data_IF_795619590094
#
_entry.id   IF_795619590094
#
_cell.length_a   1.000
_cell.length_b   1.000
_cell.length_c   1.000
_cell.angle_alpha   90.00
_cell.angle_beta   90.00
_cell.angle_gamma   90.00
#
_symmetry.space_group_name_H-M   'P 1'
#
loop_
_entity.id
_entity.type
_entity.pdbx_description
1 polymer ?
#
# COMPACT_ATOMS: atom_id res chain seq x y z
N UNK A 1 -34.06 -11.15 3.68
CA UNK A 1 -33.52 -11.23 4.91
C UNK A 1 -32.35 -11.50 5.30
N UNK A 2 -31.22 -12.42 3.84
CA UNK A 2 -30.18 -12.08 3.88
C UNK A 2 -29.35 -10.62 3.75
N UNK A 3 -29.78 -9.62 3.01
CA UNK A 3 -28.81 -9.12 2.69
C UNK A 3 -28.97 -7.93 4.22
N UNK A 4 -29.82 -8.13 5.09
CA UNK A 4 -30.24 -7.51 6.37
C UNK A 4 -29.35 -7.91 7.50
N UNK A 5 -29.03 -8.86 7.00
CA UNK A 5 -28.25 -9.49 8.11
C UNK A 5 -26.61 -9.27 8.07
N UNK A 6 -26.34 -9.40 6.34
CA UNK A 6 -25.10 -9.05 5.81
C UNK A 6 -24.72 -7.88 6.42
N UNK A 7 -25.74 -6.51 6.25
CA UNK A 7 -25.50 -5.39 6.30
C UNK A 7 -25.23 -5.21 8.28
N UNK A 8 -26.11 -5.88 8.93
CA UNK A 8 -26.01 -6.35 10.52
C UNK A 8 -24.42 -7.00 10.71
N UNK A 9 -24.06 -7.93 10.26
CA UNK A 9 -22.97 -8.00 10.27
C UNK A 9 -21.54 -7.56 10.19
N UNK A 10 -21.57 -6.29 9.20
CA UNK A 10 -20.62 -5.20 8.56
C UNK A 10 -20.97 -4.18 9.77
N UNK A 11 -21.68 -3.70 9.72
CA UNK A 11 -22.12 -2.40 11.53
C UNK A 11 -21.27 -3.33 12.59
N UNK A 12 -21.57 -4.69 12.87
CA UNK A 12 -20.94 -5.06 13.83
C UNK A 12 -19.86 -5.41 13.73
N UNK A 13 -19.15 -5.46 12.95
CA UNK A 13 -18.09 -5.89 12.22
C UNK A 13 -16.84 -4.35 12.31
N UNK A 14 -17.18 -3.45 11.84
CA UNK A 14 -17.06 -2.05 11.91
C UNK A 14 -16.57 -1.35 13.28
N UNK A 15 -17.94 -1.94 13.91
CA UNK A 15 -17.89 -1.11 15.43
C UNK A 15 -16.79 -2.00 16.14
N UNK A 16 -16.75 -3.29 16.45
CA UNK A 16 -15.70 -4.36 17.16
C UNK A 16 -13.89 -4.03 16.00
N UNK A 17 -14.00 -3.20 15.14
CA UNK A 17 -13.08 -2.77 14.48
C UNK A 17 -12.30 -1.69 15.16
N UNK A 18 -13.12 -0.28 15.56
CA UNK A 18 -12.83 0.60 15.95
C UNK A 18 -13.08 0.69 17.39
N UNK A 19 -13.55 -0.32 18.16
CA UNK A 19 -13.47 -0.27 19.40
C UNK A 19 -12.26 -1.30 19.70
N UNK A 20 -11.17 -2.11 18.99
CA UNK A 20 -10.44 -2.54 18.99
C UNK A 20 -8.54 -1.25 18.63
N UNK A 21 -9.18 -1.16 17.50
CA UNK A 21 -8.22 0.07 17.19
C UNK A 21 -8.20 1.07 17.57
N UNK A 22 -9.29 1.56 18.72
CA UNK A 22 -9.07 2.87 19.59
C UNK A 22 -7.96 2.14 20.98
N UNK A 23 -8.21 1.27 21.18
CA UNK A 23 -7.68 0.63 22.38
C UNK A 23 -5.78 0.50 21.93
N UNK A 24 -5.68 -0.25 20.45
CA UNK A 24 -4.40 -0.10 20.11
C UNK A 24 -3.60 1.59 19.72
N UNK A 25 -4.69 2.34 19.50
CA UNK A 25 -4.53 3.82 19.17
C UNK A 25 -4.10 4.86 20.49
N UNK A 26 -4.52 4.54 21.54
CA UNK A 26 -4.35 4.97 22.37
C UNK A 26 -2.98 4.21 22.95
N UNK A 27 -2.67 3.31 23.25
CA UNK A 27 -1.46 2.73 23.35
C UNK A 27 -0.46 3.11 22.66
N UNK A 28 -0.59 3.19 21.47
CA UNK A 28 0.32 3.91 20.16
C UNK A 28 0.62 5.24 20.60
N UNK A 29 -0.15 6.25 21.01
CA UNK A 29 -0.01 7.42 20.77
C UNK A 29 0.48 7.91 22.87
N UNK A 30 0.50 6.99 23.55
CA UNK A 30 0.82 7.25 24.85
C UNK A 30 2.45 6.94 24.84
N UNK A 31 2.78 5.72 24.24
CA UNK A 31 4.02 5.28 24.02
C UNK A 31 4.61 5.79 23.14
N UNK A 32 4.44 6.35 22.14
CA UNK A 32 5.19 7.60 21.49
C UNK A 32 5.30 8.86 20.89
N UNK A 33 6.27 9.72 20.78
CA UNK A 33 6.03 10.90 20.49
C UNK A 33 5.66 10.68 18.87
N UNK A 34 6.22 11.71 17.95
CA UNK A 34 6.28 12.00 16.86
C UNK A 34 7.53 11.24 16.03
N UNK A 35 7.35 10.09 15.22
CA UNK A 35 7.79 8.50 14.70
C UNK A 35 8.14 9.22 13.21
N UNK A 36 9.45 9.48 13.02
CA UNK A 36 9.87 9.53 11.61
C UNK A 36 9.54 10.91 10.44
N UNK A 37 8.70 10.45 9.84
CA UNK A 37 8.40 11.79 8.87
C UNK A 37 7.04 11.94 9.76
N UNK A 38 6.46 11.92 11.02
CA UNK A 38 5.86 12.67 11.36
C UNK A 38 6.00 13.39 12.13
N UNK A 39 7.75 14.02 12.21
CA UNK A 39 8.80 14.90 12.36
C UNK A 39 8.65 15.85 11.54
N UNK A 40 7.93 15.75 10.19
CA UNK A 40 7.87 16.85 9.45
C UNK A 40 6.36 16.92 8.88
N UNK A 41 5.44 15.84 8.98
CA UNK A 41 4.02 15.84 8.55
C UNK A 41 3.08 16.53 10.28
N UNK A 42 3.49 16.12 11.25
CA UNK A 42 2.79 16.76 12.38
C UNK A 42 3.05 18.72 12.46
N UNK A 43 3.47 18.94 12.72
CA UNK A 43 4.07 20.50 12.86
C UNK A 43 3.40 21.05 11.29
N UNK A 44 3.25 20.40 10.64
CA UNK A 44 2.77 20.82 8.73
C UNK A 44 1.17 20.72 9.29
N UNK A 45 0.48 19.83 9.44
CA UNK A 45 -1.07 19.39 9.67
C UNK A 45 -1.85 20.47 11.19
N UNK A 46 -0.36 20.55 11.82
CA UNK A 46 -0.39 21.65 13.52
C UNK A 46 -1.18 23.25 12.74
N UNK A 47 0.01 23.12 11.47
CA UNK A 47 0.33 24.56 11.06
C UNK A 47 -1.57 24.87 9.52
N UNK A 48 -1.81 23.87 9.39
CA UNK A 48 -2.96 23.49 8.95
C UNK A 48 -4.21 23.86 9.11
N UNK A 49 -4.30 22.84 10.56
CA UNK A 49 -5.15 22.85 11.08
C UNK A 49 -5.56 23.73 11.56
N UNK A 50 -4.31 25.00 11.95
CA UNK A 50 -4.52 26.60 12.65
C UNK A 50 -4.65 27.22 11.94
N UNK A 51 -5.01 27.13 10.04
CA UNK A 51 -5.33 28.24 8.99
C UNK A 51 -4.25 28.76 8.69
N UNK A 52 -2.58 28.29 9.23
CA UNK A 52 -1.39 29.01 8.30
C UNK A 52 -1.26 28.19 7.49
N UNK A 53 -1.99 28.45 6.48
CA UNK A 53 -1.46 28.04 4.94
C UNK A 53 -0.10 28.78 3.91
N UNK A 54 0.43 29.23 4.45
CA UNK A 54 1.56 30.08 4.45
C UNK A 54 3.24 29.00 4.92
N UNK A 55 2.68 28.15 5.97
CA UNK A 55 3.49 27.68 6.39
C UNK A 55 4.23 26.19 5.55
N UNK A 56 5.27 25.82 5.09
CA UNK A 56 5.60 24.51 4.33
C UNK A 56 6.82 24.18 4.66
N UNK A 57 7.00 22.92 4.68
CA UNK A 57 8.36 22.26 5.66
C UNK A 57 9.15 21.56 4.42
N UNK A 58 10.17 22.25 3.76
CA UNK A 58 10.84 21.58 2.35
C UNK A 58 11.13 20.34 2.38
N UNK A 59 11.25 19.68 3.81
CA UNK A 59 11.41 18.19 3.61
C UNK A 59 10.34 17.72 3.20
N UNK A 60 8.95 17.64 3.57
CA UNK A 60 7.51 17.71 2.45
C UNK A 60 8.04 16.74 1.21
N UNK A 61 7.40 15.74 0.95
CA UNK A 61 7.71 15.77 -1.22
C UNK A 61 6.80 15.29 -1.30
N UNK A 62 5.47 15.21 -0.68
CA UNK A 62 3.78 15.32 -1.39
C UNK A 62 3.24 16.55 -1.16
N UNK A 63 2.10 16.51 -2.40
CA UNK A 63 1.23 17.55 -2.04
C UNK A 63 0.50 17.77 -0.99
N UNK A 64 -0.18 19.08 -0.60
CA UNK A 64 -0.60 19.08 0.37
C UNK A 64 -2.35 18.22 1.44
N UNK A 65 -2.87 17.42 0.34
CA UNK A 65 -3.45 16.85 0.75
C UNK A 65 -3.86 16.24 2.00
N UNK A 66 -3.08 15.69 2.99
CA UNK A 66 -3.14 15.33 4.16
C UNK A 66 -3.14 16.28 4.96
N UNK A 67 -2.73 17.29 5.15
CA UNK A 67 -3.15 18.51 5.50
C UNK A 67 -4.12 19.97 5.30
N UNK A 68 -4.55 19.19 4.18
CA UNK A 68 -5.87 19.93 3.44
C UNK A 68 -6.99 19.27 4.53
N UNK A 69 -6.98 18.07 4.69
CA UNK A 69 -7.56 17.27 5.43
C UNK A 69 -7.48 17.39 7.08
N UNK A 70 -6.57 17.63 7.22
CA UNK A 70 -6.92 18.47 8.71
C UNK A 70 -6.91 20.02 9.28
N UNK A 71 -6.89 20.98 7.86
CA UNK A 71 -7.70 21.82 8.37
C UNK A 71 -9.07 21.86 8.66
N UNK A 72 -9.75 21.16 8.45
CA UNK A 72 -11.21 20.72 8.00
C UNK A 72 -11.67 20.33 9.92
N UNK A 73 -10.47 19.53 10.48
CA UNK A 73 -11.17 19.00 11.33
C UNK A 73 -10.70 20.49 12.60
N UNK A 74 -9.93 21.76 12.09
CA UNK A 74 -9.78 23.12 13.26
C UNK A 74 -10.65 23.77 13.29
N UNK A 75 -11.93 23.23 13.67
CA UNK A 75 -12.96 23.99 14.06
C UNK A 75 -12.99 24.50 15.26
N UNK A 76 -11.96 24.45 15.99
CA UNK A 76 -11.26 24.96 17.55
C UNK A 76 -9.88 24.75 17.30
N UNK A 77 -8.93 25.36 17.98
CA UNK A 77 -7.50 25.20 17.77
C UNK A 77 -7.37 24.31 19.07
N UNK A 78 -8.28 23.86 19.86
CA UNK A 78 -7.73 22.60 20.65
C UNK A 78 -7.93 21.32 20.11
N UNK A 79 -8.55 21.17 18.93
CA UNK A 79 -8.33 19.81 17.94
C UNK A 79 -7.45 19.78 17.15
N UNK A 80 -6.13 21.14 17.11
CA UNK A 80 -5.20 20.72 16.51
C UNK A 80 -3.66 20.18 16.94
N UNK A 81 -3.93 19.22 17.44
CA UNK A 81 -2.88 18.21 18.41
C UNK A 81 -2.58 16.87 17.37
N UNK A 82 -1.38 16.18 17.96
CA UNK A 82 -1.07 15.17 17.37
C UNK A 82 -2.33 14.16 17.60
N UNK A 83 -2.81 14.26 18.35
CA UNK A 83 -4.12 13.00 18.81
C UNK A 83 -5.11 13.30 17.89
N UNK A 84 -5.50 14.09 17.56
CA UNK A 84 -6.32 14.81 16.82
C UNK A 84 -5.94 14.32 15.04
N UNK A 85 -4.55 14.49 14.78
CA UNK A 85 -4.17 14.46 13.82
C UNK A 85 -4.54 13.04 12.94
N UNK A 86 -3.69 12.22 14.62
CA UNK A 86 -3.62 10.71 13.85
C UNK A 86 -4.78 10.19 13.88
N UNK A 87 -6.02 11.04 14.73
CA UNK A 87 -7.47 10.03 14.43
C UNK A 87 -7.72 10.87 13.01
N UNK A 88 -7.50 11.49 12.46
CA UNK A 88 -8.00 11.12 10.42
C UNK A 88 -7.50 9.64 10.34
N UNK A 89 -6.32 8.71 10.79
CA UNK A 89 -6.09 7.86 9.82
C UNK A 89 -6.95 6.98 10.64
N UNK A 90 -6.97 6.99 11.80
CA UNK A 90 -7.68 6.38 12.39
C UNK A 90 -9.14 5.73 11.38
N UNK A 91 -9.95 6.96 11.29
CA UNK A 91 -11.15 6.98 10.90
C UNK A 91 -11.02 6.40 9.31
N UNK A 92 -10.23 7.21 8.74
CA UNK A 92 -9.53 6.75 7.19
C UNK A 92 -9.66 5.37 6.78
N UNK A 93 -9.42 4.12 7.85
CA UNK A 93 -9.24 3.00 8.28
C UNK A 93 -10.29 2.21 8.24
N UNK A 94 -11.24 2.48 9.19
CA UNK A 94 -12.46 1.79 9.34
C UNK A 94 -13.43 2.63 7.67
N UNK A 95 -12.85 3.51 7.16
CA UNK A 95 -13.75 3.58 5.83
C UNK A 95 -12.71 2.86 4.60
N UNK A 96 -12.05 2.41 4.50
CA UNK A 96 -10.65 1.57 3.77
C UNK A 96 -11.34 0.16 3.93
N UNK A 97 -11.56 -0.50 5.20
CA UNK A 97 -13.19 -1.33 5.70
C UNK A 97 -13.88 -1.31 4.77
N UNK A 98 -14.88 -0.50 5.10
CA UNK A 98 -16.21 -0.46 4.27
C UNK A 98 -16.27 -0.51 2.66
N UNK A 99 -15.06 0.06 2.10
CA UNK A 99 -14.62 0.33 0.69
C UNK A 99 -13.94 -1.25 0.09
N UNK A 100 -13.35 -1.75 1.47
CA UNK A 100 -12.97 -3.14 0.61
C UNK A 100 -14.08 -4.12 0.50
N UNK A 101 -14.96 -4.14 1.60
CA UNK A 101 -16.18 -4.92 1.40
C UNK A 101 -16.89 -4.81 0.07
N UNK A 102 -17.01 -3.48 0.19
CA UNK A 102 -18.17 -2.74 -1.12
C UNK A 102 -17.27 -3.39 -2.60
N UNK A 103 -16.20 -3.25 -2.46
CA UNK A 103 -15.35 -3.54 -3.81
C UNK A 103 -15.55 -4.98 -3.70
N UNK A 104 -15.07 -5.81 -3.05
CA UNK A 104 -15.54 -7.35 -3.17
C UNK A 104 -16.41 -8.02 -3.45
N UNK A 105 -17.70 -7.30 -2.61
CA UNK A 105 -19.23 -7.38 -2.78
C UNK A 105 -19.15 -7.62 -4.78
N UNK A 106 -18.85 -6.65 -5.13
CA UNK A 106 -19.04 -6.10 -6.53
C UNK A 106 -18.67 -6.96 -7.37
N UNK A 107 -17.15 -7.60 -6.87
CA UNK A 107 -16.09 -8.80 -7.64
C UNK A 107 -17.24 -10.23 -7.69
N UNK A 108 -17.28 -10.19 -6.00
CA UNK A 108 -17.28 -11.50 -5.49
C UNK A 108 -18.82 -11.91 -4.93
N UNK A 109 -19.63 -11.08 -5.04
CA UNK A 109 -21.09 -11.91 -4.74
C UNK A 109 -21.18 -10.96 -2.83
N UNK A 110 -22.43 -11.32 -2.25
CA UNK A 110 -22.73 -11.10 -1.20
C UNK A 110 -22.61 -12.33 -0.41
N UNK A 111 -21.60 -12.57 0.43
CA UNK A 111 -21.22 -13.73 1.40
C UNK A 111 -20.42 -13.42 2.42
N UNK A 112 -20.82 -14.28 3.37
CA UNK A 112 -20.20 -13.62 4.80
C UNK A 112 -18.72 -14.40 4.44
N UNK A 113 -17.98 -14.90 3.65
CA UNK A 113 -16.69 -15.05 3.37
C UNK A 113 -16.03 -13.64 2.64
N UNK A 114 -16.74 -12.70 2.10
CA UNK A 114 -16.45 -11.65 1.56
C UNK A 114 -16.18 -10.85 2.78
N UNK A 115 -16.97 -10.88 3.54
CA UNK A 115 -16.77 -9.41 4.75
C UNK A 115 -15.65 -9.82 5.35
N UNK A 116 -15.38 -11.16 5.87
CA UNK A 116 -14.15 -11.60 6.57
C UNK A 116 -12.95 -11.26 5.78
N UNK A 117 -12.60 -10.83 4.35
CA UNK A 117 -11.99 -10.67 3.47
C UNK A 117 -11.34 -9.78 3.44
N UNK A 118 -12.20 -8.91 3.83
CA UNK A 118 -12.46 -7.13 3.46
C UNK A 118 -11.59 -6.79 4.81
N UNK A 119 -12.14 -7.52 6.14
CA UNK A 119 -11.45 -7.03 7.51
C UNK A 119 -9.95 -7.61 7.16
N UNK A 120 -10.00 -8.97 6.25
CA UNK A 120 -8.30 -8.96 6.48
C UNK A 120 -7.24 -8.15 5.81
N UNK A 121 -8.34 -7.69 4.71
CA UNK A 121 -7.22 -6.34 4.15
C UNK A 121 -7.03 -5.05 4.56
N UNK A 122 -7.99 -4.68 5.70
CA UNK A 122 -7.99 -4.06 6.97
C UNK A 122 -7.09 -3.87 7.87
N UNK A 123 -6.59 -5.11 7.85
CA UNK A 123 -6.00 -5.92 8.87
C UNK A 123 -4.42 -6.13 8.22
N UNK A 124 -4.03 -5.94 7.04
CA UNK A 124 -3.17 -5.82 6.67
C UNK A 124 -1.81 -5.10 7.55
N UNK A 125 -0.57 -5.99 7.98
CA UNK A 125 -0.04 -5.94 9.28
C UNK A 125 0.62 -4.21 8.99
N UNK A 126 1.25 -3.99 7.82
CA UNK A 126 1.80 -2.66 7.10
C UNK A 126 0.81 -1.81 7.38
N UNK A 127 -0.65 -1.74 6.36
CA UNK A 127 -1.46 -0.79 6.30
C UNK A 127 -2.28 -0.11 7.98
N UNK A 128 -2.33 -1.28 8.44
CA UNK A 128 -3.38 -1.32 9.62
C UNK A 128 -2.14 -0.39 10.66
N UNK A 129 -0.98 -0.16 10.79
CA UNK A 129 0.12 0.01 11.66
C UNK A 129 0.38 1.37 10.97
N UNK A 130 0.52 2.04 9.85
CA UNK A 130 0.16 3.22 9.86
C UNK A 130 -0.99 4.05 9.93
N UNK A 131 -2.32 3.43 10.12
CA UNK A 131 -3.50 3.86 10.21
C UNK A 131 -3.47 4.21 11.86
N UNK A 132 -2.62 4.59 12.95
CA UNK A 132 -2.12 4.97 13.91
C UNK A 132 -1.15 6.18 13.61
N UNK A 133 -0.61 6.46 12.39
CA UNK A 133 0.24 7.69 12.62
C UNK A 133 -0.60 8.56 11.62
N UNK A 134 0.03 9.51 11.82
CA UNK A 134 -0.09 10.76 10.90
C UNK A 134 0.69 10.35 9.65
N UNK A 135 0.07 9.64 8.70
CA UNK A 135 0.97 9.69 7.33
C UNK A 135 -0.27 9.61 6.00
N UNK A 136 0.72 9.55 4.61
CA UNK A 136 0.03 9.39 3.76
C UNK A 136 -1.20 8.70 3.84
N UNK A 137 -0.52 7.44 3.71
CA UNK A 137 -0.41 6.27 3.26
C UNK A 137 -2.10 5.45 3.66
N UNK A 138 -2.84 5.45 4.68
CA UNK A 138 -3.76 5.56 4.44
C UNK A 138 -5.16 5.81 3.76
N UNK A 139 -5.23 7.28 4.18
CA UNK A 139 -5.71 8.28 3.36
C UNK A 139 -5.59 7.95 1.81
N UNK A 140 -4.25 7.94 1.37
CA UNK A 140 -3.55 7.82 -0.16
C UNK A 140 -4.60 6.20 -0.90
N UNK A 141 -4.38 5.61 0.12
CA UNK A 141 -5.19 3.99 -0.28
C UNK A 141 -6.97 4.32 -0.68
N UNK A 142 -7.21 5.28 0.39
CA UNK A 142 -8.84 5.64 0.31
C UNK A 142 -9.14 6.14 -0.83
N UNK A 143 -8.16 6.95 -0.87
CA UNK A 143 -8.72 8.05 -2.39
C UNK A 143 -8.81 7.62 -3.43
N UNK A 144 -7.79 6.20 -3.74
CA UNK A 144 -7.74 5.10 -5.08
C UNK A 144 -8.86 4.11 -4.84
N UNK A 145 -9.47 3.88 -3.91
CA UNK A 145 -10.15 2.95 -3.79
C UNK A 145 -11.73 3.64 -4.01
N UNK A 146 -12.26 4.41 -3.24
CA UNK A 146 -13.09 5.58 -3.72
C UNK A 146 -13.30 5.69 -5.50
N UNK A 147 -11.62 6.21 -5.87
CA UNK A 147 -11.98 6.69 -7.61
C UNK A 147 -12.33 5.34 -8.60
N UNK A 148 -11.39 3.83 -7.92
CA UNK A 148 -11.62 2.97 -8.43
C UNK A 148 -13.62 2.23 -8.22
N UNK A 149 -14.37 2.50 -7.23
CA UNK A 149 -15.58 2.53 -7.08
C UNK A 149 -16.29 3.43 -8.10
N UNK A 150 -15.67 4.67 -8.00
CA UNK A 150 -16.26 5.63 -9.18
C UNK A 150 -16.48 4.97 -10.84
N UNK A 151 -15.02 4.48 -10.75
CA UNK A 151 -14.78 4.68 -12.43
C UNK A 151 -15.62 2.71 -12.58
N UNK A 152 -15.67 1.77 -11.52
CA UNK A 152 -16.12 0.72 -12.50
C UNK A 152 -17.28 0.03 -11.93
N UNK A 153 -17.74 0.78 -11.21
CA UNK A 153 -18.86 0.42 -10.46
C UNK A 153 -19.97 1.56 -10.39
N UNK A 154 -20.03 2.76 -10.34
CA UNK A 154 -20.66 4.18 -10.56
C UNK A 154 -20.81 4.84 -11.51
N UNK A 155 -19.72 5.04 -12.65
CA UNK A 155 -19.32 5.26 -13.78
C UNK A 155 -20.07 6.86 -13.58
N UNK A 156 -19.81 7.68 -12.21
CA UNK A 156 -20.38 9.01 -12.23
C UNK A 156 -18.82 9.83 -12.64
N UNK A 157 -19.18 10.57 -13.75
CA UNK A 157 -17.61 11.07 -14.29
C UNK A 157 -17.50 12.52 -13.55
N UNK A 158 -18.00 12.76 -13.03
CA UNK A 158 -18.38 13.99 -11.80
C UNK A 158 -17.21 13.57 -10.36
N UNK A 159 -18.05 12.48 -10.10
CA UNK A 159 -17.10 11.49 -8.57
C UNK A 159 -16.05 11.17 -9.25
N UNK A 160 -15.67 10.75 -10.59
CA UNK A 160 -14.20 10.39 -11.05
C UNK A 160 -13.30 11.26 -10.48
N UNK A 161 -13.54 12.28 -11.75
CA UNK A 161 -13.00 13.39 -12.10
C UNK A 161 -12.69 13.87 -10.24
N UNK A 162 -13.26 14.51 -9.00
CA UNK A 162 -12.89 14.60 -7.53
C UNK A 162 -12.40 13.40 -6.89
N UNK A 163 -12.29 12.43 -7.31
CA UNK A 163 -11.57 11.32 -6.36
C UNK A 163 -10.55 11.30 -7.14
N UNK A 164 -10.03 11.51 -8.61
CA UNK A 164 -9.72 11.39 -9.20
C UNK A 164 -8.43 12.56 -8.70
N UNK A 165 -8.66 13.54 -9.12
CA UNK A 165 -8.53 15.19 -7.81
C UNK A 165 -7.64 14.71 -6.91
N UNK A 166 -8.43 14.43 -5.59
CA UNK A 166 -8.30 14.49 -4.27
C UNK A 166 -7.09 13.40 -3.92
N UNK A 167 -7.25 11.89 -5.03
CA UNK A 167 -6.07 10.95 -4.65
C UNK A 167 -4.36 11.59 -5.08
N UNK A 168 -4.31 12.01 -6.73
CA UNK A 168 -3.28 12.78 -6.83
C UNK A 168 -2.47 13.85 -5.46
N UNK A 169 -3.69 15.07 -5.39
CA UNK A 169 -3.18 15.86 -4.35
C UNK A 169 -2.95 15.12 -2.82
N UNK A 170 -3.01 14.01 -2.68
CA UNK A 170 -3.21 13.27 -0.80
C UNK A 170 -1.88 12.39 -1.33
N UNK A 171 -0.96 12.34 -2.42
CA UNK A 171 0.16 11.76 -3.19
C UNK A 171 0.20 11.00 -4.68
N UNK A 172 1.22 12.54 -5.03
CA UNK A 172 1.60 12.35 -6.79
C UNK A 172 1.33 11.00 -7.29
N UNK A 173 2.08 9.78 -6.30
CA UNK A 173 2.47 8.56 -7.41
C UNK A 173 0.91 8.10 -7.34
N UNK A 174 -0.16 8.41 -6.81
CA UNK A 174 -1.53 7.58 -6.97
C UNK A 174 -1.88 7.69 -8.77
N UNK A 175 -1.73 8.95 -9.24
CA UNK A 175 -1.70 8.82 -10.93
C UNK A 175 -1.23 7.85 -11.44
N UNK A 176 -0.16 6.91 -11.06
CA UNK A 176 -0.35 5.37 -11.41
C UNK A 176 -1.04 4.65 -11.52
N UNK A 177 -1.82 4.64 -10.26
CA UNK A 177 -3.09 4.00 -10.34
C UNK A 177 -4.20 4.19 -10.68
N UNK A 178 -4.33 5.63 -11.19
CA UNK A 178 -5.27 6.62 -11.40
C UNK A 178 -5.53 5.77 -13.48
N UNK A 179 -4.11 5.38 -13.71
CA UNK A 179 -3.69 5.16 -14.68
C UNK A 179 -3.72 3.71 -14.73
N UNK A 180 -3.19 3.17 -14.01
CA UNK A 180 -4.01 1.64 -14.00
C UNK A 180 -5.95 1.08 -13.68
N UNK A 181 -6.33 1.96 -13.08
CA UNK A 181 -8.07 2.01 -13.21
C UNK A 181 -8.01 1.82 -14.95
N UNK A 182 -7.97 3.14 -15.36
CA UNK A 182 -8.04 3.67 -16.65
C UNK A 182 -7.19 2.37 -17.44
N UNK A 183 -6.78 2.36 -17.81
CA UNK A 183 -6.26 1.17 -18.47
C UNK A 183 -6.82 -0.18 -18.46
N UNK A 184 -7.17 -0.99 -17.15
CA UNK A 184 -7.95 -1.78 -17.22
C UNK A 184 -9.39 -1.28 -17.61
N UNK A 185 -9.91 -0.11 -17.68
CA UNK A 185 -11.41 -0.04 -18.17
C UNK A 185 -11.36 0.50 -19.95
N UNK A 186 -9.94 1.39 -20.18
CA UNK A 186 -10.64 0.88 -21.41
C UNK A 186 -9.67 -0.05 -22.38
N UNK A 187 -8.99 -0.94 -22.13
CA UNK A 187 -8.93 -2.36 -22.58
C UNK A 187 -9.96 -3.09 -22.29
N UNK A 188 -10.90 -2.99 -21.09
CA UNK A 188 -12.39 -3.41 -21.15
C UNK A 188 -13.42 -2.89 -22.35
N UNK A 189 -13.40 -1.81 -22.63
CA UNK A 189 -13.95 -1.10 -23.36
C UNK A 189 -13.39 -0.94 -25.25
N UNK A 190 -12.57 -1.55 -25.31
CA UNK A 190 -11.95 -1.56 -26.56
C UNK A 190 -11.93 -3.09 -27.15
N UNK A 191 -12.30 -4.05 -26.18
CA UNK A 191 -12.50 -4.68 -26.58
C UNK A 191 -14.16 -5.57 -26.29
N UNK A 192 -14.72 -4.27 -26.15
CA UNK A 192 -16.62 -4.65 -26.06
C UNK A 192 -17.01 -3.68 -26.60
N UNK A 193 -16.26 -2.83 -27.77
CA UNK A 193 -16.81 -1.32 -28.61
C UNK A 193 -17.32 -0.26 -27.69
N UNK A 194 -17.12 0.47 -26.79
CA UNK A 194 -17.74 1.36 -26.09
C UNK A 194 -16.40 2.36 -25.87
N UNK A 195 -17.47 4.22 -25.88
CA UNK A 195 -16.19 5.29 -26.13
C UNK A 195 -15.70 5.27 -24.36
N UNK A 196 -14.48 5.84 -24.16
CA UNK A 196 -13.89 5.75 -23.35
C UNK A 196 -14.07 7.30 -22.54
N UNK A 197 -13.70 7.32 -21.14
CA UNK A 197 -14.04 8.16 -20.05
C UNK A 197 -13.09 9.32 -20.42
N UNK A 198 -13.70 10.49 -20.65
CA UNK A 198 -13.07 11.97 -21.13
C UNK A 198 -12.27 12.59 -19.51
N UNK A 199 -12.90 12.79 -18.46
CA UNK A 199 -12.49 12.48 -17.23
C UNK A 199 -11.17 12.32 -16.93
N UNK A 200 -10.98 10.99 -17.48
CA UNK A 200 -9.27 10.81 -17.01
C UNK A 200 -8.86 11.02 -17.91
N UNK A 201 -8.69 11.18 -19.09
CA UNK A 201 -7.86 12.08 -20.20
C UNK A 201 -7.91 13.14 -19.38
N UNK A 202 -8.29 14.05 -19.24
CA UNK A 202 -8.40 15.35 -18.21
C UNK A 202 -7.25 15.53 -17.25
N UNK A 203 -7.51 14.11 -16.29
CA UNK A 203 -6.65 14.31 -15.10
C UNK A 203 -5.38 13.79 -15.83
N UNK A 204 -5.09 12.80 -16.44
CA UNK A 204 -3.90 12.60 -17.17
C UNK A 204 -2.70 13.72 -17.47
N UNK A 205 -3.87 14.74 -18.51
CA UNK A 205 -3.31 15.59 -19.14
C UNK A 205 -2.47 16.75 -17.94
N UNK A 206 -3.70 16.77 -16.96
CA UNK A 206 -3.44 17.91 -15.73
C UNK A 206 -2.14 17.45 -15.11
N UNK A 207 -2.33 16.19 -14.98
CA UNK A 207 -0.91 15.93 -13.89
C UNK A 207 0.36 15.87 -15.02
N UNK A 208 0.70 15.56 -16.34
CA UNK A 208 1.79 15.98 -16.86
C UNK A 208 2.16 17.40 -17.19
N UNK A 209 0.79 18.10 -17.22
CA UNK A 209 1.12 19.98 -17.00
C UNK A 209 1.67 19.88 -16.21
N UNK A 210 1.25 19.48 -15.13
CA UNK A 210 1.97 20.05 -13.56
C UNK A 210 3.33 19.39 -13.26
N UNK A 211 3.74 18.02 -14.17
CA UNK A 211 4.72 17.74 -14.08
C UNK A 211 5.86 18.49 -14.92
N UNK A 212 5.22 18.95 -16.09
CA UNK A 212 6.43 20.06 -16.94
C UNK A 212 6.59 20.98 -16.15
N UNK A 213 5.69 22.00 -15.45
CA UNK A 213 5.42 22.77 -15.11
C UNK A 213 6.37 23.12 -13.57
N UNK A 214 6.19 21.72 -12.85
CA UNK A 214 6.97 21.82 -11.55
C UNK A 214 8.70 21.31 -11.95
N UNK A 215 8.67 20.43 -13.49
CA UNK A 215 10.22 20.22 -12.98
C UNK A 215 10.49 18.41 -12.76
N UNK A 216 9.32 18.03 -11.84
CA UNK A 216 9.26 17.16 -11.00
C UNK A 216 7.96 16.60 -10.57
N UNK A 217 7.96 15.14 -10.37
CA UNK A 217 6.83 14.46 -9.99
C UNK A 217 7.06 14.77 -8.35
N UNK A 218 8.12 15.76 -7.88
CA UNK A 218 8.13 15.45 -6.12
C UNK A 218 7.68 16.86 -5.82
N UNK A 219 7.28 17.87 -4.67
CA UNK A 219 7.44 18.83 -4.46
C UNK A 219 8.51 18.66 -2.78
N UNK A 220 9.19 19.83 -2.76
CA UNK A 220 9.76 20.22 -2.05
C UNK A 220 11.34 19.26 -2.12
N UNK A 221 11.99 17.96 -1.28
CA UNK A 221 13.76 17.53 -1.67
C UNK A 221 13.46 17.13 -2.85
N UNK A 222 13.74 17.67 -4.39
CA UNK A 222 13.48 16.87 -5.63
C UNK A 222 14.55 16.07 -5.60
N UNK A 223 16.00 16.16 -4.67
CA UNK A 223 17.37 15.27 -4.59
C UNK A 223 17.12 14.22 -3.79
N UNK A 224 16.42 13.75 -3.00
CA UNK A 224 16.43 12.83 -2.11
C UNK A 224 15.23 11.69 -3.13
N UNK A 225 14.92 12.36 -4.39
CA UNK A 225 13.97 11.24 -4.88
C UNK A 225 14.47 11.37 -6.25
N UNK A 226 15.35 11.19 -6.63
CA UNK A 226 16.19 11.12 -8.26
C UNK A 226 15.64 9.75 -9.23
N UNK A 227 14.76 9.68 -9.71
CA UNK A 227 14.13 8.65 -10.57
C UNK A 227 15.27 7.47 -10.93
N UNK A 228 15.58 6.81 -10.35
CA UNK A 228 16.57 5.73 -10.63
C UNK A 228 16.18 4.60 -10.49
N UNK A 229 16.43 3.77 -11.84
CA UNK A 229 16.13 2.18 -12.16
C UNK A 229 16.59 1.33 -11.64
N UNK A 230 15.61 0.35 -10.59
CA UNK A 230 15.78 -0.30 -9.47
C UNK A 230 14.98 -1.38 -9.23
N UNK A 231 15.48 -2.24 -10.73
CA UNK A 231 14.34 -3.32 -10.96
C UNK A 231 13.71 -4.51 -9.89
N UNK A 232 14.55 -4.66 -8.80
CA UNK A 232 15.05 -5.80 -7.77
C UNK A 232 14.10 -5.71 -6.77
N UNK A 233 13.51 -4.03 -6.86
CA UNK A 233 12.16 -3.97 -6.10
C UNK A 233 10.86 -4.75 -6.53
N UNK A 234 11.12 -5.05 -7.62
CA UNK A 234 9.66 -6.38 -8.16
C UNK A 234 10.12 -7.46 -7.17
N UNK A 235 11.31 -8.22 -7.44
CA UNK A 235 11.63 -9.08 -6.45
C UNK A 235 11.50 -9.23 -4.79
N UNK A 236 11.58 -8.10 -4.44
CA UNK A 236 10.86 -7.27 -3.16
C UNK A 236 9.71 -7.26 -2.85
N UNK A 237 8.74 -7.11 -3.83
CA UNK A 237 7.42 -7.17 -3.56
C UNK A 237 6.98 -8.56 -3.95
N UNK A 238 7.75 -9.45 -4.41
CA UNK A 238 7.33 -10.89 -4.16
C UNK A 238 7.60 -11.37 -3.27
N UNK A 239 8.92 -10.95 -2.27
CA UNK A 239 8.89 -11.31 -1.10
C UNK A 239 7.83 -10.75 -0.43
N UNK A 240 7.42 -9.27 -0.03
CA UNK A 240 6.33 -8.62 0.38
C UNK A 240 5.24 -9.74 -0.16
N UNK A 241 4.83 -9.99 -1.01
CA UNK A 241 4.03 -11.02 -1.56
C UNK A 241 4.24 -12.68 -0.85
N UNK A 242 5.11 -12.66 -0.54
CA UNK A 242 5.11 -14.40 -0.12
C UNK A 242 4.89 -14.12 1.32
N UNK A 243 5.22 -13.02 2.22
CA UNK A 243 4.69 -12.82 3.89
C UNK A 243 3.50 -12.58 3.85
N UNK A 244 3.03 -11.49 3.41
CA UNK A 244 1.45 -11.43 3.35
C UNK A 244 0.46 -12.50 2.88
N UNK A 245 0.81 -12.86 1.79
CA UNK A 245 0.01 -14.21 1.06
C UNK A 245 0.03 -15.47 1.74
N UNK A 246 1.25 -15.57 3.34
CA UNK A 246 2.09 -16.98 3.02
C UNK A 246 0.76 -17.70 3.12
N UNK A 247 -0.35 -18.17 3.97
CA UNK A 247 -1.43 -18.88 3.85
C UNK A 247 -1.88 -19.51 2.53
N UNK A 248 -1.97 -18.16 1.41
CA UNK A 248 -2.18 -18.42 -0.06
C UNK A 248 -0.95 -19.35 -0.86
N UNK A 249 0.38 -18.83 -0.22
CA UNK A 249 1.34 -19.44 -0.89
C UNK A 249 0.81 -20.59 -0.88
N UNK A 250 1.08 -21.03 0.60
CA UNK A 250 1.24 -22.80 1.34
C UNK A 250 0.34 -23.06 0.52
N UNK A 251 -0.88 -23.12 -0.17
CA UNK A 251 -1.99 -23.54 -0.13
C UNK A 251 -1.91 -24.01 -1.57
N UNK A 252 -1.03 -23.50 -2.71
CA UNK A 252 -0.98 -23.40 -3.66
C UNK A 252 0.25 -23.96 -4.56
N UNK A 253 1.37 -23.77 -3.12
CA UNK A 253 2.45 -24.62 -3.67
C UNK A 253 2.95 -26.01 -4.77
N UNK A 254 1.85 -27.27 -3.88
CA UNK A 254 2.37 -28.36 -4.83
C UNK A 254 1.72 -28.16 -6.00
N UNK A 255 0.74 -27.01 -6.60
CA UNK A 255 0.03 -26.87 -7.85
C UNK A 255 1.51 -25.80 -8.49
N UNK A 256 2.07 -25.02 -7.62
CA UNK A 256 3.02 -24.33 -8.57
C UNK A 256 4.51 -24.93 -8.58
N UNK A 257 4.53 -26.08 -7.89
CA UNK A 257 6.16 -26.80 -8.16
C UNK A 257 5.31 -27.50 -9.31
N UNK A 258 4.55 -28.13 -9.09
CA UNK A 258 4.26 -29.12 -10.78
C UNK A 258 4.14 -28.23 -11.99
N UNK A 259 3.83 -26.79 -11.96
CA UNK A 259 3.86 -25.89 -13.19
C UNK A 259 5.31 -25.85 -13.18
N UNK A 260 5.97 -25.45 -12.42
CA UNK A 260 7.37 -25.47 -12.37
C UNK A 260 8.01 -26.57 -13.29
N UNK A 261 7.99 -27.72 -12.37
CA UNK A 261 8.53 -29.00 -12.95
C UNK A 261 8.05 -29.07 -14.46
N UNK A 262 6.94 -29.01 -15.20
CA UNK A 262 6.28 -28.60 -16.08
C UNK A 262 6.78 -27.67 -17.06
N UNK A 263 7.25 -26.63 -17.03
CA UNK A 263 7.67 -25.14 -17.41
C UNK A 263 9.17 -25.25 -17.07
N UNK A 264 10.31 -26.15 -17.40
CA UNK A 264 11.70 -26.31 -16.82
C UNK A 264 12.67 -25.31 -17.60
N UNK A 265 12.14 -24.82 -19.02
CA UNK A 265 13.20 -24.23 -19.67
C UNK A 265 12.38 -22.62 -19.08
N UNK A 266 11.54 -22.89 -18.74
CA UNK A 266 11.19 -21.08 -17.99
C UNK A 266 11.55 -20.54 -17.15
N UNK A 267 11.27 -21.52 -15.72
CA UNK A 267 11.94 -21.79 -14.82
C UNK A 267 13.77 -21.08 -15.29
N UNK A 268 14.39 -21.59 -16.02
CA UNK A 268 15.91 -21.35 -16.04
C UNK A 268 15.96 -20.22 -16.87
N UNK A 269 15.18 -19.57 -18.08
CA UNK A 269 15.13 -18.06 -18.05
C UNK A 269 14.91 -17.37 -17.24
N UNK A 270 13.63 -17.66 -16.72
CA UNK A 270 13.65 -16.63 -15.40
C UNK A 270 14.96 -16.75 -14.18
N UNK A 271 15.13 -17.60 -13.84
CA UNK A 271 16.45 -17.66 -13.19
C UNK A 271 17.58 -16.74 -13.33
N UNK A 272 17.98 -17.48 -15.00
CA UNK A 272 19.27 -16.30 -15.36
C UNK A 272 19.20 -14.31 -15.98
N UNK A 273 17.41 -14.68 -16.24
CA UNK A 273 17.57 -13.61 -15.74
C UNK A 273 17.21 -12.47 -14.63
N UNK A 274 16.66 -13.36 -13.47
CA UNK A 274 16.68 -12.89 -12.48
C UNK A 274 18.21 -12.42 -11.92
N UNK A 275 18.77 -13.61 -12.27
CA UNK A 275 20.21 -13.76 -11.69
C UNK A 275 20.97 -12.44 -12.32
N UNK A 276 20.84 -12.12 -13.41
CA UNK A 276 21.28 -10.88 -14.59
C UNK A 276 20.77 -9.71 -14.22
N UNK A 277 19.67 -9.31 -13.69
CA UNK A 277 19.22 -8.07 -12.88
C UNK A 277 19.80 -7.91 -11.52
N UNK A 278 19.68 -9.03 -10.65
CA UNK A 278 20.05 -9.01 -9.27
C UNK A 278 21.59 -8.62 -9.22
N UNK A 279 22.68 -9.09 -10.10
CA UNK A 279 24.18 -8.71 -10.28
C UNK A 279 24.37 -7.34 -10.74
N UNK A 280 23.29 -6.75 -11.90
CA UNK A 280 23.98 -5.34 -12.35
C UNK A 280 22.88 -4.28 -11.79
N UNK A 281 21.80 -4.87 -11.78
CA UNK A 281 20.39 -3.52 -11.07
C UNK A 281 20.36 -3.18 -8.98
N UNK A 282 21.10 -4.26 -8.61
CA UNK A 282 21.22 -3.98 -7.04
C UNK A 282 21.75 -2.71 -6.56
N UNK A 283 20.76 -2.07 -6.00
CA UNK A 283 21.01 -0.63 -5.63
C UNK A 283 21.03 -0.57 -4.33
N UNK A 284 21.64 0.21 -3.79
CA UNK A 284 21.43 -0.06 -2.12
C UNK A 284 21.38 1.53 -1.59
N UNK A 285 20.73 2.18 -0.66
CA UNK A 285 20.01 3.80 -0.78
C UNK A 285 20.76 4.11 1.04
N UNK A 286 21.93 5.16 0.92
CA UNK A 286 22.23 5.39 2.39
C UNK A 286 20.95 5.27 3.35
N UNK A 287 20.14 5.23 3.43
CA UNK A 287 19.18 5.42 4.45
C UNK A 287 18.96 4.08 4.64
N UNK A 288 19.05 3.26 3.91
CA UNK A 288 18.66 1.68 4.19
C UNK A 288 19.94 1.03 5.37
N UNK A 289 20.98 1.55 4.89
CA UNK A 289 21.73 0.90 5.63
C UNK A 289 22.01 1.69 7.13
N UNK A 290 21.44 2.65 7.07
CA UNK A 290 21.83 4.13 8.04
C UNK A 290 20.70 3.98 9.00
N UNK A 291 19.25 3.84 8.47
CA UNK A 291 18.38 4.16 9.81
C UNK A 291 17.48 2.22 10.40
N UNK A 292 17.92 2.27 11.29
CA UNK A 292 17.93 1.17 12.14
C UNK A 292 16.68 1.05 13.15
N UNK A 293 15.53 1.85 12.52
CA UNK A 293 14.14 2.14 12.48
C UNK A 293 13.09 1.61 11.95
N UNK A 294 13.62 0.78 11.14
CA UNK A 294 12.85 0.34 10.26
C UNK A 294 13.28 -1.43 9.89
N UNK A 295 12.09 -1.73 9.65
CA UNK A 295 12.21 -3.50 9.34
C UNK A 295 13.17 -3.91 8.01
N UNK A 296 13.07 -2.49 7.51
CA UNK A 296 13.98 -3.22 5.74
C UNK A 296 15.76 -2.59 6.21
N UNK A 297 15.68 -2.56 7.42
CA UNK A 297 17.26 -2.22 7.90
C UNK A 297 17.76 -3.90 8.42
N UNK A 298 16.82 -4.06 9.09
CA UNK A 298 17.82 -5.67 9.98
C UNK A 298 17.64 -6.91 8.92
N UNK A 299 16.49 -6.68 7.80
CA UNK A 299 16.54 -7.53 6.84
C UNK A 299 17.77 -7.19 5.76
N UNK A 300 18.06 -6.26 5.33
CA UNK A 300 19.39 -6.03 4.50
C UNK A 300 20.54 -6.06 5.14
N UNK A 301 20.66 -5.48 6.48
CA UNK A 301 22.32 -5.76 7.27
C UNK A 301 22.42 -7.31 7.37
N UNK A 302 21.30 -7.90 8.00
CA UNK A 302 21.11 -9.42 8.80
C UNK A 302 21.28 -10.21 7.76
N UNK A 303 21.31 -10.12 5.94
CA UNK A 303 21.23 -10.79 5.13
C UNK A 303 21.96 -10.53 3.87
N UNK A 304 21.93 -9.41 3.20
CA UNK A 304 21.78 -9.51 1.98
C UNK A 304 23.76 -8.07 1.83
N UNK A 305 23.74 -7.67 3.48
CA UNK A 305 24.47 -6.83 3.57
C UNK A 305 25.27 -8.03 4.28
N UNK A 306 25.42 -8.85 4.95
CA UNK A 306 25.95 -9.75 5.56
C UNK A 306 26.82 -10.75 4.89
N UNK A 307 26.16 -11.16 4.33
CA UNK A 307 26.74 -12.28 2.93
C UNK A 307 26.60 -11.90 1.00
N UNK A 308 27.46 -11.49 0.75
CA UNK A 308 27.95 -11.29 -0.53
C UNK A 308 26.64 -12.29 -1.58
N UNK A 309 26.51 -13.16 -1.78
CA UNK A 309 25.69 -14.71 -1.81
C UNK A 309 24.26 -14.33 -1.99
N UNK A 310 24.00 -13.86 -0.46
CA UNK A 310 22.41 -13.60 -0.02
C UNK A 310 21.62 -13.22 -0.69
N UNK A 311 22.08 -12.17 -1.83
CA UNK A 311 21.45 -11.54 -3.56
C UNK A 311 20.78 -12.46 -4.30
N UNK A 312 22.09 -13.48 -4.76
CA UNK A 312 21.58 -14.29 -5.55
C UNK A 312 20.94 -15.74 -4.77
N UNK A 313 21.64 -16.04 -3.81
CA UNK A 313 20.42 -16.99 -3.50
C UNK A 313 19.22 -17.16 -2.95
N UNK A 314 18.86 -15.71 -3.25
CA UNK A 314 17.28 -15.13 -2.93
C UNK A 314 16.64 -15.30 -4.31
N UNK A 315 17.02 -15.48 -5.46
CA UNK A 315 16.73 -15.71 -6.88
C UNK A 315 15.60 -16.33 -7.06
N UNK A 316 15.85 -17.80 -6.61
CA UNK A 316 15.08 -18.93 -6.18
C UNK A 316 13.70 -18.95 -5.97
N UNK A 317 13.80 -18.32 -4.64
CA UNK A 317 12.60 -17.69 -3.79
C UNK A 317 11.90 -17.08 -4.88
N UNK A 318 12.21 -15.97 -5.59
CA UNK A 318 11.62 -14.82 -6.89
C UNK A 318 10.71 -15.66 -7.52
N UNK A 319 11.46 -16.20 -8.40
CA UNK A 319 11.46 -17.45 -9.32
C UNK A 319 9.92 -18.19 -9.29
N UNK A 320 10.08 -18.73 -7.74
CA UNK A 320 9.23 -19.60 -7.18
C UNK A 320 7.68 -18.78 -6.76
N UNK A 321 8.26 -17.55 -5.99
CA UNK A 321 6.81 -16.78 -5.71
C UNK A 321 6.15 -16.06 -7.14
N UNK A 322 6.95 -15.74 -7.92
CA UNK A 322 6.22 -15.19 -9.12
C UNK A 322 5.11 -16.16 -9.97
N UNK A 323 6.03 -17.29 -9.92
CA UNK A 323 5.09 -18.57 -10.66
C UNK A 323 3.87 -18.94 -9.18
N UNK A 324 3.91 -18.59 -7.98
CA UNK A 324 2.83 -18.99 -7.03
C UNK A 324 1.83 -17.64 -7.07
N UNK A 325 2.31 -16.35 -7.69
CA UNK A 325 1.60 -15.70 -7.72
C UNK A 325 0.47 -15.83 -8.97
N UNK A 326 0.97 -15.90 -9.92
CA UNK A 326 0.39 -16.51 -11.24
C UNK A 326 -0.78 -17.65 -11.02
N UNK A 327 -0.32 -18.94 -10.29
CA UNK A 327 -1.37 -19.21 -9.98
C UNK A 327 -2.75 -19.19 -8.95
N UNK A 328 -2.16 -18.22 -7.85
CA UNK A 328 -3.28 -17.75 -7.13
C UNK A 328 -4.18 -16.59 -8.00
N UNK A 329 -3.67 -16.19 -9.41
CA UNK A 329 -4.24 -15.11 -9.98
C UNK A 329 -4.90 -15.88 -11.16
N UNK A 330 -4.94 -17.54 -11.29
CA UNK A 330 -4.66 -18.04 -12.74
C UNK A 330 -6.27 -18.02 -12.83
N UNK A 331 -7.21 -17.85 -12.31
CA UNK A 331 -8.65 -17.67 -12.52
C UNK A 331 -9.40 -16.54 -12.63
N UNK A 332 -8.38 -15.70 -12.38
CA UNK A 332 -8.92 -14.10 -12.79
C UNK A 332 -8.04 -13.25 -13.75
N UNK A 333 -6.86 -14.21 -14.65
CA UNK A 333 -6.26 -13.75 -15.20
C UNK A 333 -6.75 -13.58 -16.71
N UNK A 334 -7.19 -12.24 -16.45
CA UNK A 334 -7.71 -11.30 -17.25
C UNK A 334 -6.72 -10.13 -17.84
N UNK A 335 -6.43 -10.28 -19.32
CA UNK A 335 -5.06 -9.61 -20.08
C UNK A 335 -5.46 -8.01 -19.57
N UNK A 336 -6.89 -7.74 -19.53
CA UNK A 336 -7.02 -6.20 -19.42
C UNK A 336 -6.71 -5.77 -17.70
N UNK A 337 -6.51 -6.54 -17.45
CA UNK A 337 -6.29 -6.31 -15.42
C UNK A 337 -4.79 -6.71 -15.68
N UNK A 338 -3.94 -7.85 -15.46
CA UNK A 338 -2.49 -7.95 -15.10
C UNK A 338 -1.69 -6.86 -16.29
N UNK A 339 -2.01 -6.75 -17.18
CA UNK A 339 -0.75 -5.93 -18.76
C UNK A 339 -1.48 -4.64 -18.21
N UNK A 340 -2.24 -3.55 -17.71
CA UNK A 340 -1.98 -2.22 -16.63
C UNK A 340 -1.29 -2.39 -15.42
N UNK A 341 -1.51 -3.22 -14.49
CA UNK A 341 -1.22 -3.57 -13.55
C UNK A 341 0.21 -4.23 -12.75
N UNK A 342 0.83 -4.90 -14.32
CA UNK A 342 2.00 -4.91 -13.98
C UNK A 342 2.92 -4.17 -14.31
N UNK A 343 2.38 -3.64 -15.65
CA UNK A 343 3.22 -2.42 -16.27
C UNK A 343 3.03 -1.16 -14.86
N UNK A 344 1.92 -0.50 -14.50
CA UNK A 344 1.78 0.44 -13.71
C UNK A 344 2.91 0.07 -11.64
N UNK A 345 2.59 -1.16 -11.79
CA UNK A 345 3.22 -1.81 -10.66
C UNK A 345 5.03 -1.35 -10.87
N UNK A 346 5.67 -1.98 -12.18
CA UNK A 346 6.53 -1.52 -12.37
C UNK A 346 7.08 -0.53 -12.72
N UNK A 347 6.21 0.91 -13.10
CA UNK A 347 6.80 2.15 -13.19
C UNK A 347 6.56 2.65 -11.74
N UNK A 348 5.70 2.07 -10.98
CA UNK A 348 5.47 2.99 -9.49
C UNK A 348 6.82 2.35 -8.24
N UNK A 349 7.33 1.04 -8.44
CA UNK A 349 8.08 0.26 -7.84
C UNK A 349 9.97 0.28 -8.62
N UNK A 350 10.12 0.08 -9.65
CA UNK A 350 11.32 0.28 -10.46
C UNK A 350 11.85 1.66 -10.50
N UNK A 351 11.22 2.79 -10.02
CA UNK A 351 11.66 3.81 -10.76
C UNK A 351 12.02 4.42 -9.23
N UNK A 352 12.31 3.97 -7.71
CA UNK A 352 12.67 4.78 -6.79
C UNK A 352 13.61 3.66 -6.24
N UNK A 353 14.86 4.30 -5.65
CA UNK A 353 16.13 3.95 -5.40
C UNK A 353 15.36 3.37 -3.56
N UNK A 354 15.00 3.78 -2.86
CA UNK A 354 14.48 3.33 -1.81
C UNK A 354 13.57 2.80 -1.85
N UNK A 355 14.09 1.10 -0.44
CA UNK A 355 13.29 0.31 -0.11
C UNK A 355 12.52 0.57 1.26
N UNK A 356 11.17 0.75 0.98
CA UNK A 356 10.43 0.84 1.63
C UNK A 356 8.65 -0.19 1.61
N UNK A 357 9.09 -0.93 2.98
CA UNK A 357 7.47 -1.48 2.74
C UNK A 357 6.40 -0.71 2.82
N UNK A 358 5.75 0.47 2.78
CA UNK A 358 4.78 1.14 2.79
C UNK A 358 4.60 1.13 0.83
N UNK A 359 5.77 1.17 -0.15
CA UNK A 359 5.25 1.09 -1.01
C UNK A 359 4.69 0.20 -2.11
N UNK A 360 4.76 -1.20 -1.31
CA UNK A 360 4.68 -2.09 -1.73
C UNK A 360 2.53 -2.32 -1.23
N UNK A 361 2.13 -1.26 -0.04
CA UNK A 361 1.16 -1.39 -0.07
C UNK A 361 -0.69 -1.68 -0.94
N UNK A 362 -0.19 -0.32 -1.76
CA UNK A 362 -1.33 -0.25 -2.87
C UNK A 362 -1.66 -1.18 -3.76
N UNK A 363 -0.42 -1.59 -4.60
CA UNK A 363 0.01 -2.57 -5.65
C UNK A 363 -0.29 -4.43 -4.83
N UNK A 364 0.17 -4.51 -3.43
CA UNK A 364 -0.11 -5.52 -2.41
C UNK A 364 -2.36 -5.98 -2.37
N UNK A 365 -2.60 -4.54 -2.07
CA UNK A 365 -3.88 -4.45 -1.98
C UNK A 365 -4.53 -4.97 -3.27
N UNK A 366 -4.59 -4.59 -4.37
CA UNK A 366 -5.06 -4.66 -5.57
C UNK A 366 -4.57 -5.64 -6.21
N UNK A 367 -3.95 -6.19 -5.82
CA UNK A 367 -3.13 -7.53 -6.16
C UNK A 367 -4.22 -8.69 -5.74
N UNK A 368 -3.88 -8.40 -4.14
CA UNK A 368 -5.07 -9.48 -3.54
C UNK A 368 -6.38 -9.59 -3.40
N UNK A 369 -7.08 -8.06 -3.76
CA UNK A 369 -8.65 -8.47 -4.28
C UNK A 369 -8.87 -8.79 -5.33
N UNK A 370 -7.59 -9.69 -6.01
CA UNK A 370 -7.82 -10.31 -7.49
C UNK A 370 -7.45 -11.85 -7.53
N UNK A 371 -7.06 -12.71 -6.58
CA UNK A 371 -7.14 -13.51 -6.09
C UNK A 371 -8.34 -14.63 -6.58
N UNK A 372 -7.84 -15.91 -6.92
CA UNK A 372 -8.95 -17.23 -7.24
C UNK A 372 -9.69 -16.91 -5.84
N UNK A 373 -11.14 -16.86 -5.88
CA UNK A 373 -12.50 -17.19 -5.04
C UNK A 373 -11.68 -18.07 -3.49
N UNK A 374 -10.97 -17.56 -2.36
CA UNK A 374 -10.51 -18.42 -1.65
C UNK A 374 -11.70 -18.84 -0.62
N UNK A 375 -10.78 -20.42 -0.17
CA UNK A 375 -12.11 -21.12 0.77
C UNK A 375 -12.20 -20.44 1.52
N UNK A 376 -13.13 -20.54 2.80
CA UNK A 376 -13.39 -19.92 3.91
C UNK A 376 -12.51 -20.46 5.14
N UNK A 377 -11.81 -21.05 4.73
CA UNK A 377 -10.39 -22.39 5.43
C UNK A 377 -9.13 -21.44 5.65
N UNK A 378 -9.32 -20.82 3.86
CA UNK A 378 -8.10 -19.91 3.73
C UNK A 378 -8.18 -18.55 3.90
N UNK A 379 -9.23 -17.57 4.50
CA UNK A 379 -9.19 -16.35 4.69
C UNK A 379 -9.49 -16.34 6.09
N UNK A 380 -9.64 -17.86 7.12
CA UNK A 380 -9.75 -17.75 8.20
C UNK A 380 -8.18 -17.88 8.75
N UNK A 381 -7.25 -18.95 7.89
CA UNK A 381 -6.40 -18.79 7.94
C UNK A 381 -5.19 -17.82 7.62
N UNK A 382 -5.70 -16.84 6.82
CA UNK A 382 -5.21 -15.44 6.51
C UNK A 382 -5.39 -14.19 7.78
N UNK A 383 -6.93 -14.50 7.89
CA UNK A 383 -6.69 -13.80 9.49
C UNK A 383 -6.14 -14.23 10.75
N UNK A 384 -5.89 -15.09 11.16
CA UNK A 384 -5.03 -15.88 11.48
C UNK A 384 -3.58 -15.12 11.47
N UNK A 385 -3.27 -15.80 10.58
CA UNK A 385 -1.63 -14.95 10.20
C UNK A 385 -1.49 -13.28 10.22
N UNK A 386 -2.37 -13.08 10.06
CA UNK A 386 -2.46 -11.24 10.15
C UNK A 386 -2.61 -10.58 11.82
N UNK A 387 -3.73 -11.69 12.34
CA UNK A 387 -3.18 -11.14 13.56
C UNK A 387 -2.04 -11.25 14.39
N UNK A 388 -1.57 -12.77 13.67
CA UNK A 388 -0.24 -12.96 14.33
C UNK A 388 0.86 -12.11 14.24
N UNK A 389 0.89 -11.68 12.91
CA UNK A 389 1.93 -10.43 12.24
C UNK A 389 1.65 -8.96 13.15
N UNK A 390 0.81 -8.70 13.50
CA UNK A 390 -0.05 -7.89 14.02
C UNK A 390 0.69 -7.57 15.48
N UNK A 391 -0.04 -8.73 16.18
CA UNK A 391 0.48 -9.07 17.61
C UNK A 391 2.47 -8.71 17.48
N UNK A 392 2.67 -9.43 16.87
CA UNK A 392 4.62 -9.85 16.55
C UNK A 392 4.93 -8.05 16.35
N UNK A 393 4.11 -7.53 15.18
CA UNK A 393 4.24 -5.44 15.33
C UNK A 393 4.45 -4.85 16.36
N UNK A 394 3.26 -5.25 16.93
CA UNK A 394 2.84 -4.06 18.27
C UNK A 394 3.69 -4.75 19.33
N UNK A 395 4.46 -5.64 19.42
CA UNK A 395 4.83 -6.03 20.51
C UNK A 395 6.71 -5.62 20.48
N UNK A 396 7.08 -5.24 19.21
CA UNK A 396 8.16 -4.99 18.65
C UNK A 396 8.18 -3.09 19.22
N UNK A 397 7.13 -2.88 18.79
CA UNK A 397 7.05 -1.48 18.49
C UNK A 397 7.15 -0.90 20.12
N UNK A 398 6.08 -1.81 20.74
CA UNK A 398 6.55 -1.32 22.49
C UNK A 398 7.35 -1.55 23.53
N UNK A 399 8.04 -2.89 22.90
CA UNK A 399 9.01 -2.90 23.76
C UNK A 399 10.26 -2.76 23.70
N UNK A 400 10.40 -2.77 21.76
CA UNK A 400 12.19 -2.62 21.79
C UNK A 400 12.29 -1.09 21.08
N UNK A 401 12.96 -0.43 22.11
CA UNK A 401 13.64 0.79 22.04
C UNK A 401 14.57 1.08 22.13
N UNK A 402 15.13 2.35 21.82
CA UNK A 402 16.65 2.59 21.61
C UNK A 402 16.91 4.30 21.37
N UNK A 403 18.06 4.37 22.01
CA UNK A 403 18.14 6.12 21.63
C UNK A 403 18.77 6.47 21.06
N UNK A 404 18.45 7.52 20.04
CA UNK A 404 19.82 7.86 19.20
C UNK A 404 19.83 9.03 19.90
N UNK A 405 21.45 9.99 19.63
CA UNK A 405 21.85 10.75 20.15
C UNK A 405 21.06 12.22 19.57
N UNK A 406 20.72 12.28 18.78
CA UNK A 406 19.54 13.70 17.95
C UNK A 406 17.98 13.48 18.61
N UNK A 407 17.99 12.71 19.47
CA UNK A 407 16.62 12.67 20.35
C UNK A 407 16.58 12.49 21.94
N UNK A 408 15.54 13.29 22.72
CA UNK A 408 15.68 13.00 23.29
C UNK A 408 14.42 12.20 24.06
N UNK A 409 13.90 11.65 23.12
CA UNK A 409 12.85 10.32 23.66
C UNK A 409 13.36 9.30 22.80
N UNK A 410 12.95 8.07 23.18
CA UNK A 410 13.24 6.60 22.48
C UNK A 410 12.68 6.46 21.12
N UNK A 411 13.52 6.30 20.45
CA UNK A 411 13.30 5.50 19.03
C UNK A 411 12.48 4.32 18.93
N UNK A 412 11.67 3.99 17.92
CA UNK A 412 11.22 2.41 17.70
C UNK A 412 11.10 1.86 16.40
N UNK A 413 10.49 0.74 16.43
CA UNK A 413 11.24 -0.19 14.89
C UNK A 413 9.48 0.01 14.83
N UNK A 414 9.44 0.10 13.02
CA UNK A 414 8.46 0.13 12.59
C UNK A 414 8.66 -0.41 11.15
N UNK A 415 7.79 -0.35 10.44
CA UNK A 415 7.47 -1.21 8.84
C UNK A 415 8.26 -0.23 7.89
#
# INVERSE_FOLDING_TARGET
QFENKSTLFLIAGITIYYACSCIVFNKVYEASDNIIDELFHVPQGIAYCKRNFSYWNNKITTLPGLYLISSIIGLSEDYCSTYYLRLVNLIASGLNLLLFVTILRNIYGNQFKILLLGFNLALLPPLYFFSFLYYTETLSLLSILAFSICTLFKKNYFLIFVCGVCSVVLRQTNIVWIGMVFGHTMLNLILKSSLANQSVLLLLGSFIGFVVWNGSIVVGDKEAHVATLHIPQMFYFLLFYGVFSLPHVLNTTLSTLKTMFNNKIKVILYLMLFLTIVHYNTVEHPYLLADNRHYTFYIWNRWFGKYDFAKYASVPAYVFLLFNLYDNLKDQNCITFLLPYTLCTFVALSLQKMIEVRYFLIPYVILRMRFARPSTKLVVTEFIWYFLLNYVTFYVFFNKQFMWKDFDYPQRIIW
#
